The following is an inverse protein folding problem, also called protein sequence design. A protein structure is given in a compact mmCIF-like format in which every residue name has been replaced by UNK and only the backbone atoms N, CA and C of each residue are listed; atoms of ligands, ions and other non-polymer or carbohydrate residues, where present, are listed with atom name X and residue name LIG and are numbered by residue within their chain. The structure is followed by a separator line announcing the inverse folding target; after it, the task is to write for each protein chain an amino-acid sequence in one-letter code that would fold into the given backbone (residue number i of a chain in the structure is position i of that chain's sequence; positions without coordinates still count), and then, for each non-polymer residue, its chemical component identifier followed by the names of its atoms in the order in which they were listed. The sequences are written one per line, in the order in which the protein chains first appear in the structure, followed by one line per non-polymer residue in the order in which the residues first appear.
data_IF_224850010133
#
_entry.id   IF_224850010133
#
_cell.length_a   1.000
_cell.length_b   1.000
_cell.length_c   1.000
_cell.angle_alpha   90.00
_cell.angle_beta   90.00
_cell.angle_gamma   90.00
#
_symmetry.space_group_name_H-M   'P 1'
#
loop_
_entity.id
_entity.type
_entity.pdbx_description
1 polymer ?
#
# COMPACT_ATOMS: atom_id res chain seq x y z
N UNK A 1 40.06 12.96 -7.29
CA UNK A 1 39.18 13.63 -6.73
C UNK A 1 37.55 12.94 -6.88
N UNK A 2 37.47 12.46 -5.73
CA UNK A 2 36.12 11.06 -6.23
C UNK A 2 35.00 12.06 -5.50
N UNK A 3 34.87 13.34 -5.13
CA UNK A 3 33.95 14.28 -4.48
C UNK A 3 32.40 14.03 -4.90
N UNK A 4 32.39 14.55 -6.11
CA UNK A 4 31.02 14.21 -6.91
C UNK A 4 29.79 13.42 -6.44
N UNK A 5 30.85 11.99 -6.49
CA UNK A 5 30.27 11.18 -6.34
C UNK A 5 29.54 10.66 -4.48
N UNK A 6 30.74 11.24 -3.35
CA UNK A 6 30.18 11.32 -2.67
C UNK A 6 29.47 12.21 -1.80
N UNK A 7 29.03 13.53 -2.52
CA UNK A 7 27.79 14.29 -2.39
C UNK A 7 26.85 13.96 -2.86
N UNK A 8 26.78 13.24 -4.25
CA UNK A 8 25.26 12.85 -4.51
C UNK A 8 24.73 11.11 -3.77
N UNK A 9 25.84 10.77 -3.70
CA UNK A 9 25.69 9.55 -2.54
C UNK A 9 25.22 10.34 -1.37
N UNK A 10 25.84 11.16 -0.48
CA UNK A 10 24.90 12.11 1.06
C UNK A 10 23.45 12.42 0.10
N UNK A 11 23.53 13.25 -0.60
CA UNK A 11 21.89 13.38 -0.55
C UNK A 11 21.03 12.45 -1.00
N UNK A 12 21.41 11.41 -1.77
CA UNK A 12 20.40 10.17 -1.67
C UNK A 12 20.45 9.63 -0.47
N UNK A 13 21.15 9.23 0.33
CA UNK A 13 20.79 8.81 1.73
C UNK A 13 20.73 9.88 2.75
N UNK A 14 20.25 11.30 2.46
CA UNK A 14 19.62 12.35 3.40
C UNK A 14 18.09 12.34 2.60
N UNK A 15 17.88 12.15 1.84
CA UNK A 15 16.73 11.72 1.04
C UNK A 15 16.03 10.66 1.58
N UNK A 16 16.66 9.47 1.30
CA UNK A 16 15.85 8.01 1.75
C UNK A 16 16.14 8.14 3.47
N UNK A 17 16.72 8.97 4.08
CA UNK A 17 17.06 8.81 5.56
C UNK A 17 15.75 9.64 5.65
N UNK A 18 15.29 10.86 5.43
CA UNK A 18 14.01 11.62 6.03
C UNK A 18 12.59 10.74 4.99
N UNK A 19 13.07 10.34 4.15
CA UNK A 19 11.84 9.40 3.49
C UNK A 19 11.57 8.33 4.52
N UNK A 20 12.67 7.40 4.58
CA UNK A 20 12.08 6.46 5.61
C UNK A 20 11.68 6.87 7.18
N UNK A 21 12.21 7.69 7.69
CA UNK A 21 12.35 8.43 8.87
C UNK A 21 10.72 8.77 8.75
N UNK A 22 9.82 9.55 8.11
CA UNK A 22 9.18 10.04 7.80
C UNK A 22 7.72 8.86 7.82
N UNK A 23 8.80 7.74 6.92
CA UNK A 23 7.67 6.56 6.60
C UNK A 23 7.52 5.95 8.12
N UNK A 24 8.54 5.94 9.01
CA UNK A 24 8.46 5.34 9.81
C UNK A 24 7.74 6.14 10.91
N UNK A 25 7.84 7.14 11.38
CA UNK A 25 7.09 8.32 12.15
C UNK A 25 5.35 8.19 11.83
N UNK A 26 5.52 8.12 10.33
CA UNK A 26 4.11 7.91 9.66
C UNK A 26 3.36 6.62 10.06
N UNK A 27 4.51 5.31 10.29
CA UNK A 27 3.93 4.24 10.21
C UNK A 27 3.25 3.95 11.94
N UNK A 28 4.55 4.22 12.49
CA UNK A 28 3.97 4.05 13.99
C UNK A 28 2.66 4.96 14.70
N UNK A 29 2.42 5.71 13.95
CA UNK A 29 1.14 6.34 14.06
C UNK A 29 -0.02 6.39 13.38
N UNK A 30 0.28 5.31 11.97
CA UNK A 30 -0.56 5.01 11.27
C UNK A 30 -0.79 3.75 11.64
N UNK A 31 -0.29 2.62 12.02
CA UNK A 31 -0.44 1.39 12.11
C UNK A 31 -1.07 1.29 13.88
N UNK A 32 -1.27 2.01 14.47
CA UNK A 32 -2.08 2.34 15.62
C UNK A 32 -3.77 2.76 15.05
N UNK A 33 -3.97 3.51 14.28
CA UNK A 33 -5.29 3.87 13.48
C UNK A 33 -5.60 2.92 12.67
N UNK A 34 -4.57 2.83 11.81
CA UNK A 34 -4.65 1.40 10.99
C UNK A 34 -5.06 0.33 10.85
N UNK A 35 -4.47 -0.50 11.85
CA UNK A 35 -5.03 -2.09 12.39
C UNK A 35 -6.44 -1.64 12.29
N UNK A 36 -6.83 -0.80 13.46
CA UNK A 36 -8.32 -0.79 13.79
C UNK A 36 -9.07 -0.62 12.31
N UNK A 37 -8.65 0.58 11.43
CA UNK A 37 -9.72 0.88 10.38
C UNK A 37 -9.50 0.07 9.19
N UNK A 38 -8.09 -0.39 8.82
CA UNK A 38 -7.99 -1.26 7.54
C UNK A 38 -8.20 -2.25 7.34
N UNK A 39 -8.59 -2.93 8.89
CA UNK A 39 -9.08 -4.44 8.72
C UNK A 39 -10.82 -4.29 7.99
N UNK A 40 -11.26 -3.05 9.00
CA UNK A 40 -12.71 -3.48 8.40
C UNK A 40 -13.11 -2.66 7.21
N UNK A 41 -11.67 -1.56 6.90
CA UNK A 41 -12.59 -1.67 5.33
C UNK A 41 -11.74 -2.36 4.55
N UNK A 42 -11.01 -3.04 4.27
CA UNK A 42 -9.79 -4.27 3.79
C UNK A 42 -11.10 -5.49 3.76
N UNK A 43 -11.50 -5.81 4.64
CA UNK A 43 -12.79 -6.72 4.56
C UNK A 43 -13.87 -6.14 3.83
N UNK A 44 -14.19 -5.14 3.85
CA UNK A 44 -15.49 -4.64 3.50
C UNK A 44 -15.00 -4.49 1.83
N UNK A 45 -14.11 -4.09 1.37
CA UNK A 45 -13.96 -3.92 0.29
C UNK A 45 -13.53 -5.07 -0.34
N UNK A 46 -13.01 -5.65 -0.04
CA UNK A 46 -12.59 -7.39 -0.50
C UNK A 46 -13.95 -8.11 -0.80
N UNK A 47 -15.14 -8.14 0.41
CA UNK A 47 -16.39 -8.64 0.61
C UNK A 47 -16.85 -8.50 -1.06
N UNK A 48 -16.58 -7.08 -1.24
CA UNK A 48 -17.38 -6.18 -2.89
C UNK A 48 -16.57 -6.76 -3.73
N UNK A 49 -15.35 -6.83 -3.96
CA UNK A 49 -15.07 -7.03 -4.74
C UNK A 49 -15.44 -9.02 -5.12
N UNK A 50 -15.51 -9.92 -4.21
CA UNK A 50 -15.58 -11.34 -4.01
C UNK A 50 -17.40 -11.19 -4.92
N UNK A 51 -17.76 -10.66 -4.28
CA UNK A 51 -19.24 -9.99 -4.52
C UNK A 51 -19.67 -10.11 -5.77
N UNK A 52 -19.16 -9.43 -5.93
CA UNK A 52 -19.37 -8.40 -7.69
C UNK A 52 -18.15 -9.45 -8.77
N UNK A 53 -17.10 -9.80 -8.41
CA UNK A 53 -16.67 -11.16 -9.56
C UNK A 53 -17.67 -12.25 -9.47
N UNK A 54 -18.30 -12.86 -8.69
CA UNK A 54 -19.13 -14.01 -8.50
C UNK A 54 -20.10 -13.69 -8.85
N UNK A 55 -20.69 -12.75 -9.36
CA UNK A 55 -22.21 -12.42 -10.00
C UNK A 55 -21.40 -12.63 -11.41
N UNK A 56 -20.53 -11.57 -11.83
CA UNK A 56 -19.81 -12.12 -13.02
C UNK A 56 -19.45 -12.99 -13.64
N UNK A 57 -19.12 -13.51 -13.05
CA UNK A 57 -18.88 -15.22 -13.11
C UNK A 57 -20.14 -15.88 -13.45
N UNK A 58 -21.08 -16.41 -11.83
CA UNK A 58 -22.37 -16.70 -12.78
C UNK A 58 -22.92 -16.40 -13.51
N UNK A 59 -23.14 -14.67 -14.05
CA UNK A 59 -23.62 -14.46 -15.37
C UNK A 59 -22.85 -14.94 -16.83
N UNK A 60 -21.88 -15.09 -16.92
CA UNK A 60 -20.81 -15.61 -17.84
C UNK A 60 -21.52 -17.08 -17.60
N UNK A 61 -21.13 -18.04 -16.50
CA UNK A 61 -21.53 -19.41 -16.54
C UNK A 61 -23.10 -19.45 -17.06
N UNK A 62 -24.11 -18.37 -16.68
CA UNK A 62 -25.83 -18.84 -17.15
C UNK A 62 -25.87 -17.94 -18.26
N UNK A 63 -25.06 -18.11 -18.86
CA UNK A 63 -25.17 -17.69 -20.49
C UNK A 63 -24.89 -18.76 -21.67
N UNK A 64 -24.04 -19.74 -20.64
CA UNK A 64 -23.39 -20.66 -21.42
C UNK A 64 -24.70 -22.01 -21.03
N UNK A 65 -25.34 -21.74 -20.87
CA UNK A 65 -26.77 -22.65 -20.97
C UNK A 65 -28.02 -22.23 -21.83
#
# INVERSE_FOLDING_TARGET
MNGKLDVVKGRIKEAAGVLIHNESLRKEGLADQVAGHAEVAVENTVRKIKDDAQKTIDKVKGQSK
#
